data_IF_554655997426
#
_entry.id   IF_554655997426
#
_cell.length_a   1.000
_cell.length_b   1.000
_cell.length_c   1.000
_cell.angle_alpha   90.00
_cell.angle_beta   90.00
_cell.angle_gamma   90.00
#
_symmetry.space_group_name_H-M   'P 1'
#
loop_
_entity.id
_entity.type
_entity.pdbx_description
1 polymer ?
2 non-polymer ?
3 non-polymer ?
4 non-polymer ?
5 water ?
#
# COMPACT_ATOMS: atom_id res chain seq x y z
N UNK A 1 -7.96 23.20 -17.74
CA UNK A 1 -7.44 21.84 -17.88
C UNK A 1 -7.06 21.23 -16.53
N UNK A 2 -6.01 21.76 -15.89
CA UNK A 2 -5.57 21.25 -14.60
C UNK A 2 -6.66 21.45 -13.54
N UNK A 3 -6.69 20.54 -12.57
CA UNK A 3 -7.66 20.56 -11.47
C UNK A 3 -7.15 19.70 -10.32
N UNK A 4 -6.90 20.29 -9.14
CA UNK A 4 -6.19 19.56 -8.09
C UNK A 4 -6.98 18.42 -7.46
N UNK A 5 -8.25 18.22 -7.82
CA UNK A 5 -9.00 17.11 -7.24
C UNK A 5 -9.25 16.01 -8.25
N UNK A 6 -8.74 16.17 -9.46
CA UNK A 6 -8.65 15.06 -10.42
C UNK A 6 -7.78 13.93 -9.87
N UNK A 7 -8.05 12.71 -10.34
CA UNK A 7 -7.37 11.52 -9.85
C UNK A 7 -6.57 10.85 -10.96
N UNK A 8 -5.35 10.44 -10.61
CA UNK A 8 -4.46 9.73 -11.52
C UNK A 8 -4.56 8.25 -11.18
N UNK A 9 -5.05 7.48 -12.13
CA UNK A 9 -5.13 6.04 -12.04
C UNK A 9 -3.98 5.45 -12.83
N UNK A 10 -3.34 4.41 -12.30
CA UNK A 10 -2.17 3.84 -12.93
C UNK A 10 -2.15 2.34 -12.69
N UNK A 11 -1.69 1.61 -13.70
CA UNK A 11 -1.43 0.19 -13.57
C UNK A 11 -0.10 -0.11 -14.24
N UNK A 12 0.75 -0.89 -13.59
CA UNK A 12 2.03 -1.31 -14.13
C UNK A 12 2.04 -2.81 -14.38
N UNK A 13 2.98 -3.24 -15.24
CA UNK A 13 3.41 -4.62 -15.34
C UNK A 13 4.90 -4.66 -15.04
N UNK A 14 5.33 -5.70 -14.32
CA UNK A 14 6.73 -5.78 -13.90
C UNK A 14 7.29 -7.16 -14.22
N UNK A 15 8.61 -7.26 -14.23
CA UNK A 15 9.29 -8.52 -14.50
C UNK A 15 9.26 -9.46 -13.29
N UNK A 16 8.66 -9.02 -12.18
CA UNK A 16 8.77 -9.75 -10.93
C UNK A 16 8.18 -8.93 -9.80
N UNK A 17 8.33 -9.42 -8.58
CA UNK A 17 7.65 -8.85 -7.43
C UNK A 17 8.53 -7.96 -6.54
N UNK A 18 9.84 -7.92 -6.79
CA UNK A 18 10.74 -7.09 -6.00
C UNK A 18 10.89 -5.73 -6.67
N UNK A 19 10.40 -4.63 -6.06
CA UNK A 19 10.55 -3.31 -6.69
C UNK A 19 11.99 -2.89 -6.87
N UNK A 20 12.92 -3.47 -6.13
CA UNK A 20 14.32 -3.09 -6.20
C UNK A 20 15.16 -3.99 -7.11
N UNK A 21 14.82 -5.27 -7.28
CA UNK A 21 15.54 -6.18 -8.16
C UNK A 21 14.95 -6.25 -9.57
N UNK A 22 13.62 -6.19 -9.70
CA UNK A 22 12.91 -6.33 -10.96
C UNK A 22 12.62 -4.96 -11.57
N UNK A 23 12.01 -4.92 -12.75
CA UNK A 23 11.80 -3.66 -13.44
C UNK A 23 10.39 -3.55 -13.99
N UNK A 24 10.09 -2.37 -14.52
CA UNK A 24 8.81 -2.06 -15.12
C UNK A 24 8.89 -2.33 -16.61
N UNK A 25 7.92 -3.08 -17.14
CA UNK A 25 7.85 -3.36 -18.56
C UNK A 25 6.59 -2.82 -19.23
N UNK A 26 5.58 -2.41 -18.46
CA UNK A 26 4.42 -1.73 -19.05
C UNK A 26 3.84 -0.75 -18.04
N UNK A 27 3.27 0.34 -18.56
CA UNK A 27 2.55 1.33 -17.77
C UNK A 27 1.42 1.90 -18.60
N UNK A 28 0.32 2.25 -17.92
CA UNK A 28 -0.76 3.03 -18.49
C UNK A 28 -1.36 3.92 -17.40
N UNK A 29 -2.02 5.00 -17.80
CA UNK A 29 -2.68 5.90 -16.84
C UNK A 29 -4.01 6.35 -17.40
N UNK A 30 -4.93 6.72 -16.50
CA UNK A 30 -6.21 7.34 -16.83
C UNK A 30 -6.50 8.40 -15.78
N UNK A 31 -6.89 9.59 -16.22
CA UNK A 31 -7.30 10.66 -15.31
C UNK A 31 -8.83 10.69 -15.24
N UNK A 32 -9.35 10.59 -14.03
CA UNK A 32 -10.77 10.84 -13.78
C UNK A 32 -10.91 12.11 -12.95
N UNK A 33 -12.14 12.62 -12.88
CA UNK A 33 -12.42 13.67 -11.91
C UNK A 33 -12.60 13.06 -10.53
N UNK A 34 -12.93 13.90 -9.56
CA UNK A 34 -13.02 13.37 -8.20
C UNK A 34 -14.25 12.48 -7.99
N UNK A 35 -15.13 12.40 -8.99
CA UNK A 35 -16.33 11.59 -8.93
C UNK A 35 -16.26 10.40 -9.89
N UNK A 36 -15.05 9.99 -10.27
CA UNK A 36 -14.79 8.78 -11.07
C UNK A 36 -15.29 8.89 -12.50
N UNK A 37 -15.26 10.09 -13.07
CA UNK A 37 -15.69 10.30 -14.45
C UNK A 37 -14.43 10.43 -15.32
N UNK A 38 -14.28 9.52 -16.28
CA UNK A 38 -13.05 9.48 -17.06
C UNK A 38 -12.86 10.79 -17.83
N UNK A 39 -11.77 11.49 -17.54
CA UNK A 39 -11.42 12.72 -18.23
C UNK A 39 -10.54 12.47 -19.44
N UNK A 40 -9.65 11.49 -19.38
CA UNK A 40 -8.64 11.31 -20.41
C UNK A 40 -7.88 10.02 -20.11
N UNK A 41 -7.51 9.31 -21.18
CA UNK A 41 -6.72 8.09 -21.08
C UNK A 41 -5.30 8.40 -21.55
N UNK A 42 -4.33 8.04 -20.72
CA UNK A 42 -2.95 8.26 -21.04
C UNK A 42 -2.43 7.15 -21.93
N UNK A 43 -1.21 7.34 -22.41
CA UNK A 43 -0.65 6.37 -23.35
C UNK A 43 -0.30 5.07 -22.64
N UNK A 44 -0.33 4.00 -23.40
CA UNK A 44 0.02 2.67 -22.94
C UNK A 44 1.39 2.37 -23.49
N UNK A 45 2.38 2.23 -22.61
CA UNK A 45 3.77 2.20 -23.05
C UNK A 45 4.42 0.90 -22.58
N UNK A 46 4.93 0.15 -23.55
CA UNK A 46 5.80 -0.98 -23.30
C UNK A 46 7.23 -0.45 -23.22
N UNK A 47 8.00 -0.95 -22.26
CA UNK A 47 9.30 -0.39 -21.95
C UNK A 47 10.36 -1.43 -22.26
N UNK A 48 11.34 -1.01 -23.04
CA UNK A 48 12.35 -1.96 -23.52
C UNK A 48 13.22 -2.39 -22.36
N UNK A 49 13.51 -3.68 -22.33
CA UNK A 49 14.41 -4.29 -21.37
C UNK A 49 15.30 -5.25 -22.13
N UNK A 50 16.56 -5.39 -21.73
CA UNK A 50 17.44 -6.34 -22.41
C UNK A 50 16.88 -7.76 -22.36
N UNK A 51 17.31 -8.56 -23.33
CA UNK A 51 16.79 -9.92 -23.48
C UNK A 51 17.04 -10.74 -22.23
N UNK A 52 18.17 -10.54 -21.56
CA UNK A 52 18.48 -11.26 -20.34
C UNK A 52 17.39 -11.05 -19.29
N UNK A 53 16.89 -9.82 -19.17
CA UNK A 53 15.86 -9.53 -18.18
C UNK A 53 14.60 -10.34 -18.48
N UNK A 54 14.24 -10.47 -19.76
CA UNK A 54 13.06 -11.24 -20.13
C UNK A 54 13.28 -12.74 -19.93
N UNK A 55 14.47 -13.23 -20.25
CA UNK A 55 14.73 -14.66 -20.07
C UNK A 55 14.79 -15.02 -18.59
N UNK A 56 15.25 -14.10 -17.75
CA UNK A 56 15.34 -14.30 -16.32
C UNK A 56 14.06 -14.21 -15.53
N UNK A 57 12.91 -13.92 -16.16
CA UNK A 57 11.65 -13.86 -15.42
C UNK A 57 11.25 -15.25 -14.96
N UNK A 58 10.56 -15.32 -13.82
CA UNK A 58 10.18 -16.63 -13.31
C UNK A 58 9.16 -17.30 -14.23
N UNK A 59 8.65 -18.46 -13.81
CA UNK A 59 7.77 -19.24 -14.69
C UNK A 59 6.45 -18.52 -14.95
N UNK A 60 5.82 -17.99 -13.90
CA UNK A 60 4.53 -17.33 -14.04
C UNK A 60 4.64 -16.11 -14.95
N UNK A 61 5.66 -15.27 -14.74
CA UNK A 61 5.79 -14.05 -15.55
C UNK A 61 6.26 -14.37 -16.98
N UNK A 62 7.01 -15.45 -17.17
CA UNK A 62 7.36 -15.90 -18.52
C UNK A 62 6.11 -16.29 -19.30
N UNK A 63 5.30 -17.19 -18.72
CA UNK A 63 3.97 -17.48 -19.25
C UNK A 63 3.18 -16.22 -19.52
N UNK A 64 2.94 -15.44 -18.45
CA UNK A 64 1.92 -14.40 -18.50
C UNK A 64 2.31 -13.30 -19.47
N UNK A 65 3.56 -12.82 -19.39
CA UNK A 65 3.96 -11.75 -20.31
C UNK A 65 4.25 -12.29 -21.71
N UNK A 66 4.58 -13.58 -21.84
CA UNK A 66 4.72 -14.19 -23.16
C UNK A 66 3.41 -14.16 -23.93
N UNK A 67 2.33 -14.64 -23.29
CA UNK A 67 1.06 -14.86 -23.98
C UNK A 67 0.19 -13.63 -24.05
N UNK A 68 0.49 -12.56 -23.29
CA UNK A 68 -0.24 -11.31 -23.43
C UNK A 68 0.23 -10.54 -24.65
N UNK A 69 1.42 -10.83 -25.15
CA UNK A 69 2.08 -10.04 -26.15
C UNK A 69 3.11 -9.09 -25.61
N UNK A 70 3.18 -8.94 -24.28
CA UNK A 70 4.01 -7.89 -23.68
C UNK A 70 5.49 -8.19 -23.86
N UNK A 71 5.89 -9.46 -23.68
CA UNK A 71 7.29 -9.84 -23.87
C UNK A 71 7.79 -9.40 -25.24
N UNK A 72 7.03 -9.70 -26.29
CA UNK A 72 7.41 -9.27 -27.63
C UNK A 72 7.37 -7.74 -27.75
N UNK A 73 6.37 -7.10 -27.16
CA UNK A 73 6.32 -5.64 -27.20
C UNK A 73 7.50 -5.01 -26.43
N UNK A 74 7.90 -5.63 -25.33
CA UNK A 74 9.10 -5.15 -24.62
C UNK A 74 10.31 -5.26 -25.54
N UNK A 75 10.48 -6.43 -26.16
CA UNK A 75 11.66 -6.63 -27.00
C UNK A 75 11.72 -5.63 -28.14
N UNK A 76 10.57 -5.33 -28.73
CA UNK A 76 10.48 -4.44 -29.90
C UNK A 76 10.33 -2.99 -29.50
N UNK A 77 10.08 -2.68 -28.23
CA UNK A 77 10.05 -1.29 -27.79
C UNK A 77 11.39 -0.61 -28.00
N UNK A 78 11.35 0.63 -28.48
CA UNK A 78 12.50 1.51 -28.39
C UNK A 78 12.31 2.62 -27.34
N UNK A 79 11.40 2.43 -26.39
CA UNK A 79 11.14 3.41 -25.33
C UNK A 79 11.80 2.95 -24.04
N UNK A 80 12.77 3.73 -23.57
CA UNK A 80 13.42 3.47 -22.29
C UNK A 80 12.50 3.79 -21.12
N UNK A 81 12.89 3.32 -19.93
CA UNK A 81 12.14 3.62 -18.72
C UNK A 81 11.98 5.13 -18.55
N UNK A 82 13.04 5.90 -18.82
CA UNK A 82 12.99 7.34 -18.61
C UNK A 82 12.07 8.01 -19.61
N UNK A 83 12.10 7.57 -20.88
CA UNK A 83 11.22 8.16 -21.88
C UNK A 83 9.76 7.86 -21.58
N UNK A 84 9.47 6.65 -21.09
CA UNK A 84 8.09 6.31 -20.71
C UNK A 84 7.62 7.17 -19.54
N UNK A 85 8.54 7.48 -18.62
CA UNK A 85 8.22 8.37 -17.51
C UNK A 85 7.90 9.78 -18.03
N UNK A 86 8.77 10.33 -18.88
CA UNK A 86 8.56 11.68 -19.42
C UNK A 86 7.30 11.75 -20.25
N UNK A 87 7.01 10.69 -21.00
CA UNK A 87 5.78 10.66 -21.81
C UNK A 87 4.54 10.65 -20.91
N UNK A 88 4.55 9.85 -19.83
CA UNK A 88 3.42 9.80 -18.92
C UNK A 88 3.24 11.13 -18.18
N UNK A 89 4.34 11.75 -17.72
CA UNK A 89 4.22 13.04 -17.05
C UNK A 89 3.70 14.11 -17.99
N UNK A 90 4.15 14.07 -19.26
CA UNK A 90 3.66 15.01 -20.26
C UNK A 90 2.14 14.95 -20.39
N UNK A 91 1.57 13.75 -20.36
CA UNK A 91 0.12 13.62 -20.41
C UNK A 91 -0.52 14.06 -19.09
N UNK A 92 -0.03 13.55 -17.96
CA UNK A 92 -0.66 13.85 -16.69
C UNK A 92 -0.58 15.34 -16.36
N UNK A 93 0.46 16.02 -16.85
CA UNK A 93 0.65 17.44 -16.55
C UNK A 93 -0.51 18.28 -17.06
N UNK A 94 -1.16 17.83 -18.13
CA UNK A 94 -2.29 18.58 -18.66
C UNK A 94 -3.53 18.47 -17.78
N UNK A 95 -3.62 17.46 -16.89
CA UNK A 95 -4.88 17.16 -16.21
C UNK A 95 -4.85 17.30 -14.69
N UNK A 96 -3.71 17.10 -14.04
CA UNK A 96 -3.61 17.16 -12.59
C UNK A 96 -2.37 17.96 -12.23
N UNK A 97 -2.47 18.93 -11.33
CA UNK A 97 -1.28 19.66 -10.91
C UNK A 97 -0.40 18.80 -10.01
N UNK A 98 0.86 19.21 -9.88
CA UNK A 98 1.82 18.44 -9.11
C UNK A 98 1.38 18.31 -7.65
N UNK A 99 1.53 17.10 -7.10
CA UNK A 99 1.29 16.68 -5.71
C UNK A 99 -0.18 16.64 -5.30
N UNK A 100 -1.15 16.83 -6.20
CA UNK A 100 -2.53 16.93 -5.79
C UNK A 100 -3.20 15.57 -5.65
N UNK A 101 -2.93 14.67 -6.58
CA UNK A 101 -3.67 13.42 -6.63
C UNK A 101 -2.95 12.30 -5.90
N UNK A 102 -3.66 11.51 -5.13
CA UNK A 102 -3.11 10.22 -4.68
C UNK A 102 -2.81 9.33 -5.88
N UNK A 103 -2.17 8.19 -5.67
CA UNK A 103 -2.06 7.16 -6.70
C UNK A 103 -3.24 6.22 -6.53
N UNK A 104 -4.05 6.09 -7.58
CA UNK A 104 -5.29 5.32 -7.54
C UNK A 104 -5.17 4.04 -8.36
N UNK A 105 -5.73 2.96 -7.83
CA UNK A 105 -5.75 1.68 -8.50
C UNK A 105 -5.89 0.55 -7.48
N UNK A 106 -5.54 -0.65 -7.92
CA UNK A 106 -5.62 -1.85 -7.09
C UNK A 106 -4.23 -2.22 -6.61
N UNK A 107 -4.08 -2.37 -5.28
CA UNK A 107 -2.81 -2.70 -4.63
C UNK A 107 -1.69 -1.80 -5.16
N UNK A 108 -1.96 -0.49 -5.17
CA UNK A 108 -1.00 0.45 -5.76
C UNK A 108 0.20 0.73 -4.88
N UNK A 109 0.28 0.14 -3.68
CA UNK A 109 1.52 0.20 -2.91
C UNK A 109 2.66 -0.48 -3.66
N UNK A 110 2.35 -1.57 -4.35
CA UNK A 110 3.31 -2.25 -5.22
C UNK A 110 3.73 -1.34 -6.37
N UNK A 111 2.76 -0.68 -7.00
CA UNK A 111 3.07 0.24 -8.09
C UNK A 111 3.95 1.40 -7.62
N UNK A 112 3.60 2.03 -6.47
CA UNK A 112 4.36 3.18 -6.02
C UNK A 112 5.80 2.81 -5.73
N UNK A 113 6.01 1.65 -5.10
CA UNK A 113 7.37 1.23 -4.80
C UNK A 113 8.20 1.10 -6.08
N UNK A 114 7.63 0.50 -7.14
CA UNK A 114 8.36 0.38 -8.41
C UNK A 114 8.62 1.76 -9.00
N UNK A 115 7.61 2.63 -8.99
CA UNK A 115 7.79 3.99 -9.47
C UNK A 115 8.85 4.71 -8.65
N UNK A 116 8.80 4.58 -7.32
CA UNK A 116 9.78 5.23 -6.48
C UNK A 116 11.19 4.82 -6.89
N UNK A 117 11.39 3.51 -7.05
CA UNK A 117 12.69 2.99 -7.44
C UNK A 117 13.05 3.38 -8.88
N UNK A 118 12.11 3.22 -9.83
CA UNK A 118 12.48 3.27 -11.25
C UNK A 118 12.01 4.51 -11.96
N UNK A 119 10.98 5.20 -11.48
CA UNK A 119 10.49 6.43 -12.09
C UNK A 119 10.23 7.47 -11.00
N UNK A 120 11.27 7.87 -10.25
CA UNK A 120 11.03 8.71 -9.06
C UNK A 120 10.50 10.10 -9.38
N UNK A 121 10.80 10.64 -10.56
CA UNK A 121 10.14 11.87 -10.96
C UNK A 121 8.63 11.69 -11.10
N UNK A 122 8.18 10.55 -11.65
CA UNK A 122 6.74 10.33 -11.72
C UNK A 122 6.16 10.01 -10.36
N UNK A 123 6.90 9.26 -9.54
CA UNK A 123 6.39 8.97 -8.21
C UNK A 123 6.19 10.26 -7.41
N UNK A 124 7.14 11.19 -7.51
CA UNK A 124 7.08 12.45 -6.80
C UNK A 124 5.96 13.37 -7.25
N UNK A 125 5.33 13.07 -8.39
CA UNK A 125 4.22 13.87 -8.90
C UNK A 125 2.91 13.57 -8.18
N UNK A 126 2.82 12.42 -7.52
CA UNK A 126 1.64 12.04 -6.75
C UNK A 126 1.66 12.68 -5.35
N UNK A 127 0.46 13.01 -4.86
CA UNK A 127 0.30 13.20 -3.44
C UNK A 127 0.83 11.96 -2.72
N UNK A 128 1.26 12.14 -1.46
CA UNK A 128 1.75 11.01 -0.70
C UNK A 128 0.67 10.00 -0.35
N UNK A 129 -0.60 10.33 -0.60
CA UNK A 129 -1.69 9.43 -0.25
C UNK A 129 -1.86 8.34 -1.31
N UNK A 130 -2.20 7.14 -0.83
CA UNK A 130 -2.51 5.98 -1.66
C UNK A 130 -4.01 5.75 -1.59
N UNK A 131 -4.66 5.75 -2.76
CA UNK A 131 -6.09 5.45 -2.87
C UNK A 131 -6.21 4.02 -3.39
N UNK A 132 -6.36 3.07 -2.45
CA UNK A 132 -6.29 1.65 -2.75
C UNK A 132 -7.71 1.06 -2.81
N UNK A 133 -8.16 0.72 -4.02
CA UNK A 133 -9.50 0.13 -4.20
C UNK A 133 -9.59 -1.23 -3.50
N UNK A 134 -8.51 -1.98 -3.44
CA UNK A 134 -8.50 -3.31 -2.81
C UNK A 134 -8.69 -3.27 -1.30
N UNK A 135 -8.39 -2.14 -0.65
CA UNK A 135 -8.75 -1.99 0.76
C UNK A 135 -10.26 -2.13 0.93
N UNK A 136 -11.01 -1.45 0.05
CA UNK A 136 -12.46 -1.61 0.05
C UNK A 136 -12.89 -3.01 -0.38
N UNK A 137 -12.12 -3.63 -1.28
CA UNK A 137 -12.43 -5.00 -1.67
C UNK A 137 -12.39 -5.94 -0.48
N UNK A 138 -11.40 -5.78 0.40
CA UNK A 138 -11.30 -6.64 1.57
C UNK A 138 -12.36 -6.29 2.61
N UNK A 139 -12.66 -5.00 2.77
CA UNK A 139 -13.73 -4.63 3.67
C UNK A 139 -15.06 -5.15 3.14
N UNK A 140 -15.31 -5.04 1.84
CA UNK A 140 -16.56 -5.54 1.27
C UNK A 140 -16.68 -7.06 1.42
N UNK A 141 -15.58 -7.80 1.21
CA UNK A 141 -15.65 -9.25 1.34
C UNK A 141 -15.92 -9.70 2.77
N UNK A 142 -15.68 -8.83 3.75
CA UNK A 142 -15.84 -9.16 5.15
C UNK A 142 -17.10 -8.58 5.78
N UNK A 143 -17.58 -7.44 5.28
CA UNK A 143 -18.68 -6.70 5.89
C UNK A 143 -19.96 -6.73 5.07
N UNK A 144 -19.87 -6.98 3.77
CA UNK A 144 -21.02 -7.05 2.88
C UNK A 144 -20.65 -7.92 1.69
N UNK A 145 -20.53 -9.23 1.87
CA UNK A 145 -20.02 -10.06 0.77
C UNK A 145 -20.79 -9.93 -0.51
N UNK A 146 -22.10 -9.74 -0.46
CA UNK A 146 -22.85 -9.76 -1.71
C UNK A 146 -22.84 -8.44 -2.47
N UNK A 147 -22.14 -7.41 -1.98
CA UNK A 147 -21.74 -6.33 -2.89
C UNK A 147 -20.41 -6.63 -3.55
N UNK A 148 -19.55 -7.45 -2.91
CA UNK A 148 -18.32 -7.89 -3.56
C UNK A 148 -18.58 -8.84 -4.73
N UNK A 149 -19.74 -9.49 -4.77
CA UNK A 149 -20.11 -10.35 -5.88
C UNK A 149 -21.02 -9.67 -6.89
N UNK A 150 -21.69 -8.58 -6.49
CA UNK A 150 -22.47 -7.80 -7.45
C UNK A 150 -21.62 -7.25 -8.59
N UNK A 151 -20.29 -7.31 -8.48
CA UNK A 151 -19.42 -6.61 -9.42
C UNK A 151 -18.84 -7.57 -10.45
N UNK A 152 -19.15 -7.30 -11.73
CA UNK A 152 -18.69 -8.08 -12.87
C UNK A 152 -17.33 -7.57 -13.35
N UNK A 153 -16.29 -8.40 -13.20
CA UNK A 153 -14.93 -8.05 -13.60
C UNK A 153 -14.47 -8.95 -14.74
N UNK A 154 -14.45 -8.41 -15.96
CA UNK A 154 -13.92 -9.16 -17.08
C UNK A 154 -12.42 -9.35 -16.92
N UNK A 155 -11.95 -10.58 -17.16
CA UNK A 155 -10.52 -10.84 -17.03
C UNK A 155 -9.79 -10.12 -18.17
N UNK A 156 -9.39 -8.89 -17.90
CA UNK A 156 -8.96 -7.91 -18.88
C UNK A 156 -7.45 -7.69 -18.75
N UNK A 157 -6.69 -8.17 -19.74
CA UNK A 157 -5.24 -8.14 -19.71
C UNK A 157 -4.65 -7.06 -20.60
N UNK A 158 -5.50 -6.24 -21.22
CA UNK A 158 -5.08 -4.96 -21.76
C UNK A 158 -4.98 -3.93 -20.64
N UNK A 159 -3.92 -3.11 -20.68
CA UNK A 159 -3.58 -2.23 -19.55
C UNK A 159 -4.71 -1.28 -19.24
N UNK A 160 -5.22 -0.58 -20.25
CA UNK A 160 -6.33 0.33 -20.08
C UNK A 160 -7.59 -0.38 -19.57
N UNK A 161 -7.80 -1.62 -20.00
CA UNK A 161 -8.96 -2.37 -19.47
C UNK A 161 -8.79 -2.69 -17.99
N UNK A 162 -7.56 -2.94 -17.55
CA UNK A 162 -7.32 -3.19 -16.13
C UNK A 162 -7.61 -1.95 -15.31
N UNK A 163 -7.29 -0.77 -15.85
CA UNK A 163 -7.53 0.48 -15.15
C UNK A 163 -9.01 0.82 -15.16
N UNK A 164 -9.67 0.73 -16.33
CA UNK A 164 -11.10 1.01 -16.37
C UNK A 164 -11.87 0.13 -15.39
N UNK A 165 -11.46 -1.15 -15.26
CA UNK A 165 -12.09 -2.02 -14.28
C UNK A 165 -11.82 -1.53 -12.85
N UNK A 166 -10.61 -1.01 -12.59
CA UNK A 166 -10.31 -0.49 -11.26
C UNK A 166 -11.19 0.71 -10.93
N UNK A 167 -11.37 1.62 -11.89
CA UNK A 167 -12.28 2.76 -11.71
C UNK A 167 -13.71 2.27 -11.52
N UNK A 168 -14.11 1.23 -12.26
CA UNK A 168 -15.47 0.70 -12.11
C UNK A 168 -15.65 -0.04 -10.80
N UNK A 169 -14.59 -0.69 -10.29
CA UNK A 169 -14.67 -1.33 -8.99
C UNK A 169 -14.88 -0.29 -7.88
N UNK A 170 -14.29 0.91 -8.01
CA UNK A 170 -14.53 1.95 -7.01
C UNK A 170 -15.90 2.59 -7.19
N UNK A 171 -16.35 2.75 -8.43
CA UNK A 171 -17.71 3.21 -8.68
C UNK A 171 -18.72 2.30 -8.00
N UNK A 172 -18.53 0.98 -8.12
CA UNK A 172 -19.43 0.01 -7.52
C UNK A 172 -19.47 0.12 -6.00
N UNK A 173 -18.40 0.61 -5.38
CA UNK A 173 -18.39 0.77 -3.92
C UNK A 173 -18.99 2.09 -3.49
N UNK A 174 -18.75 3.17 -4.24
CA UNK A 174 -19.40 4.44 -3.92
C UNK A 174 -20.91 4.32 -4.00
N UNK A 175 -21.42 3.45 -4.87
CA UNK A 175 -22.86 3.26 -5.03
C UNK A 175 -23.42 2.30 -3.98
N UNK A 176 -22.85 1.10 -3.87
CA UNK A 176 -23.45 0.04 -3.05
C UNK A 176 -22.75 -0.21 -1.71
N UNK A 177 -21.58 0.37 -1.46
CA UNK A 177 -20.87 0.12 -0.22
C UNK A 177 -20.67 1.33 0.67
N UNK A 178 -20.85 2.55 0.16
CA UNK A 178 -20.57 3.77 0.90
C UNK A 178 -21.83 4.61 1.02
N UNK A 179 -22.06 5.16 2.20
CA UNK A 179 -23.17 6.08 2.44
C UNK A 179 -22.69 7.51 2.37
N UNK A 180 -23.33 8.30 1.51
CA UNK A 180 -22.97 9.70 1.33
C UNK A 180 -24.17 10.62 1.54
N UNK B 1 -7.13 -20.96 17.90
CA UNK B 1 -8.02 -19.80 17.75
C UNK B 1 -7.91 -19.19 16.35
N UNK B 2 -7.15 -19.84 15.48
CA UNK B 2 -6.93 -19.32 14.14
C UNK B 2 -8.26 -19.12 13.41
N UNK B 3 -8.23 -18.24 12.40
CA UNK B 3 -9.42 -17.83 11.66
C UNK B 3 -8.97 -16.93 10.51
N UNK B 4 -9.05 -17.40 9.26
CA UNK B 4 -8.51 -16.61 8.13
C UNK B 4 -9.19 -15.27 7.96
N UNK B 5 -10.28 -15.01 8.67
CA UNK B 5 -10.99 -13.74 8.62
C UNK B 5 -10.36 -12.69 9.54
N UNK B 6 -9.60 -13.11 10.55
CA UNK B 6 -9.02 -12.19 11.52
C UNK B 6 -8.00 -11.27 10.83
N UNK B 7 -7.85 -10.07 11.40
CA UNK B 7 -7.01 -9.04 10.82
C UNK B 7 -5.78 -8.83 11.68
N UNK B 8 -4.62 -8.68 11.03
CA UNK B 8 -3.38 -8.34 11.70
C UNK B 8 -3.13 -6.85 11.53
N UNK B 9 -3.16 -6.13 12.65
CA UNK B 9 -2.84 -4.71 12.76
C UNK B 9 -1.41 -4.56 13.26
N UNK B 10 -0.68 -3.60 12.69
CA UNK B 10 0.73 -3.45 13.01
C UNK B 10 1.09 -1.97 13.06
N UNK B 11 2.08 -1.65 13.89
CA UNK B 11 2.65 -0.33 13.98
C UNK B 11 4.14 -0.49 14.23
N UNK B 12 4.95 0.35 13.58
CA UNK B 12 6.39 0.27 13.62
C UNK B 12 6.98 1.63 13.95
N UNK B 13 8.12 1.60 14.62
CA UNK B 13 9.01 2.75 14.71
C UNK B 13 10.29 2.41 13.95
N UNK B 14 10.85 3.42 13.29
CA UNK B 14 12.12 3.24 12.59
C UNK B 14 13.02 4.42 12.89
N UNK B 15 14.33 4.20 12.68
CA UNK B 15 15.30 5.29 12.79
C UNK B 15 15.10 6.34 11.71
N UNK B 16 14.32 6.03 10.68
CA UNK B 16 14.00 6.96 9.61
C UNK B 16 13.09 6.27 8.64
N UNK B 17 12.67 6.98 7.59
CA UNK B 17 11.68 6.41 6.68
C UNK B 17 12.27 5.74 5.44
N UNK B 18 13.58 5.54 5.36
CA UNK B 18 14.16 4.90 4.18
C UNK B 18 14.60 3.47 4.49
N UNK B 19 13.95 2.45 3.95
CA UNK B 19 14.34 1.06 4.26
C UNK B 19 15.81 0.73 3.99
N UNK B 20 16.46 1.39 3.01
CA UNK B 20 17.87 1.12 2.72
C UNK B 20 18.81 1.74 3.76
N UNK B 21 18.47 2.91 4.29
CA UNK B 21 19.30 3.63 5.27
C UNK B 21 18.94 3.33 6.72
N UNK B 22 17.71 2.88 6.99
CA UNK B 22 17.16 2.88 8.33
C UNK B 22 16.69 1.47 8.71
N UNK B 23 16.40 1.29 10.00
CA UNK B 23 15.99 -0.02 10.54
C UNK B 23 14.77 0.14 11.42
N UNK B 24 14.09 -0.99 11.64
CA UNK B 24 13.01 -1.07 12.62
C UNK B 24 13.61 -1.06 14.02
N UNK B 25 13.03 -0.25 14.91
CA UNK B 25 13.46 -0.21 16.30
C UNK B 25 12.32 -0.52 17.28
N UNK B 26 11.05 -0.47 16.86
CA UNK B 26 9.97 -0.97 17.69
C UNK B 26 8.88 -1.56 16.81
N UNK B 27 8.28 -2.65 17.27
CA UNK B 27 7.12 -3.22 16.59
C UNK B 27 6.02 -3.55 17.59
N UNK B 28 4.79 -3.56 17.11
CA UNK B 28 3.62 -3.88 17.92
C UNK B 28 2.55 -4.41 16.98
N UNK B 29 1.77 -5.37 17.47
CA UNK B 29 0.70 -5.99 16.72
C UNK B 29 -0.54 -6.13 17.59
N UNK B 30 -1.70 -6.15 16.94
CA UNK B 30 -2.99 -6.38 17.57
C UNK B 30 -3.81 -7.17 16.57
N UNK B 31 -4.33 -8.33 16.97
CA UNK B 31 -5.22 -9.15 16.14
C UNK B 31 -6.66 -8.84 16.52
N UNK B 32 -7.48 -8.45 15.53
CA UNK B 32 -8.92 -8.32 15.70
C UNK B 32 -9.64 -9.44 14.97
N UNK B 33 -10.95 -9.54 15.22
CA UNK B 33 -11.77 -10.33 14.31
C UNK B 33 -12.11 -9.49 13.08
N UNK B 34 -12.90 -10.05 12.16
CA UNK B 34 -13.26 -9.32 10.96
C UNK B 34 -14.11 -8.10 11.23
N UNK B 35 -14.58 -7.93 12.46
CA UNK B 35 -15.47 -6.84 12.82
C UNK B 35 -14.85 -5.94 13.88
N UNK B 36 -13.51 -5.91 13.91
CA UNK B 36 -12.74 -4.93 14.68
C UNK B 36 -12.88 -5.11 16.18
N UNK B 37 -13.13 -6.33 16.64
CA UNK B 37 -13.11 -6.66 18.05
C UNK B 37 -11.77 -7.30 18.41
N UNK B 38 -11.09 -6.73 19.40
CA UNK B 38 -9.78 -7.24 19.82
C UNK B 38 -9.87 -8.70 20.25
N UNK B 39 -9.07 -9.55 19.61
CA UNK B 39 -8.85 -10.93 20.05
C UNK B 39 -7.63 -11.03 20.96
N UNK B 40 -6.52 -10.42 20.58
CA UNK B 40 -5.35 -10.42 21.43
C UNK B 40 -4.40 -9.32 21.00
N UNK B 41 -3.46 -9.01 21.89
CA UNK B 41 -2.43 -8.00 21.70
C UNK B 41 -1.05 -8.63 21.73
N UNK B 42 -0.32 -8.46 20.63
CA UNK B 42 1.01 -8.97 20.53
C UNK B 42 1.94 -8.23 21.45
N UNK B 43 3.16 -8.74 21.50
CA UNK B 43 4.22 -8.09 22.27
C UNK B 43 4.60 -6.76 21.64
N UNK B 44 4.92 -5.79 22.49
CA UNK B 44 5.51 -4.53 22.08
C UNK B 44 7.01 -4.69 22.28
N UNK B 45 7.76 -4.75 21.18
CA UNK B 45 9.17 -5.10 21.25
C UNK B 45 9.98 -3.91 20.77
N UNK B 46 10.87 -3.42 21.62
CA UNK B 46 11.96 -2.57 21.19
C UNK B 46 13.10 -3.48 20.75
N UNK B 47 13.67 -3.16 19.59
CA UNK B 47 14.57 -4.04 18.86
C UNK B 47 15.97 -3.46 19.00
N UNK B 48 16.90 -4.29 19.49
CA UNK B 48 18.24 -3.78 19.73
C UNK B 48 18.87 -3.27 18.44
N UNK B 49 19.55 -2.13 18.54
CA UNK B 49 20.35 -1.59 17.46
C UNK B 49 21.67 -1.10 18.00
N UNK B 50 22.77 -1.32 17.30
CA UNK B 50 24.07 -0.86 17.78
C UNK B 50 24.12 0.66 17.82
N UNK B 51 25.19 1.18 18.44
CA UNK B 51 25.30 2.62 18.62
C UNK B 51 25.48 3.34 17.30
N UNK B 52 26.32 2.79 16.40
CA UNK B 52 26.52 3.46 15.11
C UNK B 52 25.20 3.68 14.39
N UNK B 53 24.34 2.67 14.38
CA UNK B 53 23.01 2.84 13.78
C UNK B 53 22.24 3.91 14.52
N UNK B 54 22.32 3.93 15.86
CA UNK B 54 21.56 4.88 16.67
C UNK B 54 22.08 6.30 16.48
N UNK B 55 23.39 6.49 16.43
CA UNK B 55 23.96 7.80 16.16
C UNK B 55 23.72 8.26 14.72
N UNK B 56 23.51 7.32 13.79
CA UNK B 56 23.28 7.61 12.39
C UNK B 56 21.92 8.17 12.03
N UNK B 57 21.04 8.36 13.02
CA UNK B 57 19.71 8.88 12.76
C UNK B 57 19.76 10.38 12.56
N UNK B 58 18.87 10.89 11.70
CA UNK B 58 18.85 12.32 11.42
C UNK B 58 18.43 13.10 12.69
N UNK B 59 18.22 14.39 12.52
CA UNK B 59 17.93 15.23 13.68
C UNK B 59 16.53 14.95 14.23
N UNK B 60 15.51 15.04 13.37
CA UNK B 60 14.13 14.86 13.82
C UNK B 60 13.95 13.52 14.53
N UNK B 61 14.58 12.47 14.02
CA UNK B 61 14.40 11.14 14.62
C UNK B 61 15.19 11.02 15.92
N UNK B 62 16.41 11.55 15.95
CA UNK B 62 17.23 11.46 17.17
C UNK B 62 16.51 12.11 18.35
N UNK B 63 15.85 13.25 18.11
CA UNK B 63 15.08 13.91 19.16
C UNK B 63 13.84 13.10 19.52
N UNK B 64 13.07 12.67 18.51
CA UNK B 64 11.78 12.05 18.78
C UNK B 64 11.94 10.72 19.53
N UNK B 65 12.92 9.91 19.15
CA UNK B 65 13.06 8.63 19.84
C UNK B 65 13.78 8.77 21.17
N UNK B 66 14.75 9.68 21.26
CA UNK B 66 15.37 9.97 22.54
C UNK B 66 14.35 10.44 23.56
N UNK B 67 13.60 11.49 23.22
CA UNK B 67 12.65 12.06 24.18
C UNK B 67 11.53 11.09 24.52
N UNK B 68 11.20 10.18 23.61
CA UNK B 68 10.20 9.16 23.93
C UNK B 68 10.77 8.06 24.83
N UNK B 69 12.10 7.96 24.94
CA UNK B 69 12.70 6.84 25.62
C UNK B 69 12.96 5.63 24.74
N UNK B 70 12.44 5.61 23.50
CA UNK B 70 12.67 4.47 22.63
C UNK B 70 14.16 4.24 22.38
N UNK B 71 14.94 5.30 22.15
CA UNK B 71 16.38 5.15 22.01
C UNK B 71 16.98 4.35 23.16
N UNK B 72 16.69 4.74 24.41
CA UNK B 72 17.25 4.03 25.55
C UNK B 72 16.75 2.60 25.62
N UNK B 73 15.46 2.39 25.40
CA UNK B 73 14.90 1.04 25.34
C UNK B 73 15.59 0.20 24.26
N UNK B 74 15.84 0.80 23.09
CA UNK B 74 16.49 0.09 22.00
C UNK B 74 17.94 -0.21 22.36
N UNK B 75 18.59 0.72 23.04
CA UNK B 75 19.98 0.53 23.44
C UNK B 75 20.12 -0.61 24.44
N UNK B 76 19.11 -0.82 25.29
CA UNK B 76 19.16 -1.87 26.31
C UNK B 76 18.67 -3.20 25.81
N UNK B 77 17.79 -3.19 24.81
CA UNK B 77 17.15 -4.41 24.34
C UNK B 77 18.17 -5.50 24.04
N UNK B 78 17.83 -6.74 24.41
CA UNK B 78 18.55 -7.93 23.99
C UNK B 78 17.78 -8.72 22.94
N UNK B 79 16.85 -8.07 22.25
CA UNK B 79 16.04 -8.70 21.22
C UNK B 79 16.46 -8.14 19.87
N UNK B 80 16.96 -9.03 19.00
CA UNK B 80 17.40 -8.65 17.67
C UNK B 80 16.23 -8.58 16.70
N UNK B 81 16.50 -7.96 15.55
CA UNK B 81 15.50 -7.83 14.50
C UNK B 81 14.85 -9.17 14.17
N UNK B 82 15.68 -10.19 13.95
CA UNK B 82 15.20 -11.54 13.67
C UNK B 82 14.41 -12.09 14.85
N UNK B 83 14.92 -11.87 16.07
CA UNK B 83 14.26 -12.43 17.25
C UNK B 83 12.89 -11.78 17.45
N UNK B 84 12.80 -10.46 17.25
CA UNK B 84 11.50 -9.80 17.37
C UNK B 84 10.54 -10.30 16.30
N UNK B 85 11.01 -10.43 15.06
CA UNK B 85 10.19 -11.01 14.00
C UNK B 85 9.63 -12.37 14.40
N UNK B 86 10.49 -13.23 14.95
CA UNK B 86 10.03 -14.56 15.38
C UNK B 86 9.04 -14.45 16.54
N UNK B 87 9.26 -13.51 17.44
CA UNK B 87 8.35 -13.33 18.57
C UNK B 87 6.99 -12.85 18.10
N UNK B 88 6.97 -11.88 17.20
CA UNK B 88 5.70 -11.45 16.60
C UNK B 88 5.05 -12.57 15.81
N UNK B 89 5.86 -13.37 15.09
CA UNK B 89 5.32 -14.48 14.32
C UNK B 89 4.74 -15.56 15.24
N UNK B 90 5.45 -15.89 16.31
CA UNK B 90 4.94 -16.88 17.26
C UNK B 90 3.57 -16.47 17.79
N UNK B 91 3.36 -15.16 17.99
CA UNK B 91 2.08 -14.67 18.48
C UNK B 91 1.02 -14.68 17.40
N UNK B 92 1.32 -14.11 16.23
CA UNK B 92 0.32 -14.00 15.17
C UNK B 92 -0.19 -15.36 14.75
N UNK B 93 0.64 -16.40 14.89
CA UNK B 93 0.33 -17.70 14.33
C UNK B 93 -0.80 -18.41 15.05
N UNK B 94 -1.05 -18.10 16.33
CA UNK B 94 -2.17 -18.75 16.99
C UNK B 94 -3.52 -18.08 16.68
N UNK B 95 -3.51 -16.94 16.00
CA UNK B 95 -4.73 -16.21 15.70
C UNK B 95 -5.09 -16.17 14.23
N UNK B 96 -4.09 -16.05 13.34
CA UNK B 96 -4.34 -15.80 11.92
C UNK B 96 -3.48 -16.76 11.09
N UNK B 97 -4.05 -17.41 10.07
CA UNK B 97 -3.23 -18.26 9.19
C UNK B 97 -2.36 -17.45 8.26
N UNK B 98 -1.33 -18.11 7.71
CA UNK B 98 -0.42 -17.44 6.78
C UNK B 98 -1.16 -16.96 5.54
N UNK B 99 -0.72 -15.81 5.02
CA UNK B 99 -1.22 -15.23 3.77
C UNK B 99 -2.74 -15.07 3.76
N UNK B 100 -3.34 -14.84 4.92
CA UNK B 100 -4.77 -14.56 5.02
C UNK B 100 -5.06 -13.10 5.36
N UNK B 101 -4.40 -12.56 6.36
CA UNK B 101 -4.72 -11.18 6.72
C UNK B 101 -3.88 -10.21 5.91
N UNK B 102 -4.47 -9.17 5.35
CA UNK B 102 -3.67 -8.02 4.90
C UNK B 102 -2.99 -7.34 6.07
N UNK B 103 -1.97 -6.53 5.75
CA UNK B 103 -1.49 -5.56 6.72
C UNK B 103 -2.58 -4.53 6.93
N UNK B 104 -3.02 -4.36 8.18
CA UNK B 104 -3.99 -3.35 8.56
C UNK B 104 -3.37 -2.25 9.40
N UNK B 105 -3.77 -1.01 9.13
CA UNK B 105 -3.33 0.12 9.90
C UNK B 105 -3.41 1.39 9.06
N UNK B 106 -2.58 2.37 9.44
CA UNK B 106 -2.39 3.59 8.67
C UNK B 106 -0.96 3.67 8.15
N UNK B 107 -0.82 4.30 6.99
CA UNK B 107 0.45 4.46 6.28
C UNK B 107 1.26 3.15 6.30
N UNK B 108 0.59 2.07 5.89
CA UNK B 108 1.16 0.74 6.03
C UNK B 108 1.82 0.24 4.74
N UNK B 109 1.80 1.03 3.66
CA UNK B 109 2.73 0.76 2.57
C UNK B 109 4.17 0.94 3.05
N UNK B 110 4.44 2.07 3.72
CA UNK B 110 5.77 2.27 4.31
C UNK B 110 6.13 1.14 5.27
N UNK B 111 5.16 0.66 6.08
CA UNK B 111 5.42 -0.50 6.93
C UNK B 111 5.78 -1.74 6.11
N UNK B 112 5.05 -2.01 5.03
CA UNK B 112 5.39 -3.17 4.20
C UNK B 112 6.77 -3.03 3.59
N UNK B 113 7.17 -1.82 3.20
CA UNK B 113 8.53 -1.60 2.71
C UNK B 113 9.56 -2.06 3.72
N UNK B 114 9.39 -1.63 4.98
CA UNK B 114 10.36 -2.01 6.00
C UNK B 114 10.30 -3.49 6.32
N UNK B 115 9.10 -4.07 6.40
CA UNK B 115 9.02 -5.50 6.68
C UNK B 115 9.68 -6.31 5.54
N UNK B 116 9.51 -5.85 4.30
CA UNK B 116 10.11 -6.53 3.15
C UNK B 116 11.64 -6.60 3.27
N UNK B 117 12.29 -5.48 3.57
CA UNK B 117 13.73 -5.43 3.69
C UNK B 117 14.24 -6.14 4.97
N UNK B 118 13.56 -5.94 6.12
CA UNK B 118 14.15 -6.29 7.41
C UNK B 118 13.50 -7.48 8.12
N UNK B 119 12.26 -7.82 7.79
CA UNK B 119 11.59 -9.02 8.34
C UNK B 119 10.84 -9.71 7.21
N UNK B 120 11.58 -10.27 6.21
CA UNK B 120 10.88 -10.83 5.04
C UNK B 120 9.93 -11.97 5.36
N UNK B 121 10.19 -12.76 6.40
CA UNK B 121 9.25 -13.85 6.69
C UNK B 121 7.94 -13.32 7.28
N UNK B 122 8.02 -12.32 8.17
CA UNK B 122 6.79 -11.70 8.68
C UNK B 122 6.03 -11.00 7.55
N UNK B 123 6.74 -10.29 6.66
CA UNK B 123 6.09 -9.68 5.49
C UNK B 123 5.36 -10.73 4.67
N UNK B 124 5.98 -11.90 4.47
CA UNK B 124 5.36 -13.00 3.75
C UNK B 124 4.19 -13.64 4.45
N UNK B 125 4.07 -13.47 5.78
CA UNK B 125 2.97 -14.07 6.51
C UNK B 125 1.66 -13.32 6.25
N UNK B 126 1.74 -12.06 5.83
CA UNK B 126 0.54 -11.32 5.45
C UNK B 126 0.10 -11.74 4.06
N UNK B 127 -1.21 -11.69 3.84
CA UNK B 127 -1.71 -11.54 2.48
C UNK B 127 -1.06 -10.31 1.85
N UNK B 128 -0.84 -10.36 0.53
CA UNK B 128 -0.12 -9.28 -0.12
C UNK B 128 -0.91 -7.97 -0.15
N UNK B 129 -2.18 -8.02 0.21
CA UNK B 129 -3.03 -6.83 0.19
C UNK B 129 -2.81 -5.96 1.42
N UNK B 130 -3.18 -4.69 1.27
CA UNK B 130 -3.08 -3.66 2.29
C UNK B 130 -4.48 -3.19 2.65
N UNK B 131 -4.83 -3.26 3.94
CA UNK B 131 -6.04 -2.60 4.43
C UNK B 131 -5.57 -1.29 5.06
N UNK B 132 -5.60 -0.22 4.28
CA UNK B 132 -5.11 1.07 4.77
C UNK B 132 -6.29 2.00 5.06
N UNK B 133 -6.44 2.39 6.34
CA UNK B 133 -7.57 3.21 6.76
C UNK B 133 -7.59 4.54 6.02
N UNK B 134 -6.42 5.06 5.65
CA UNK B 134 -6.38 6.35 4.97
C UNK B 134 -6.97 6.32 3.56
N UNK B 135 -7.14 5.14 2.93
CA UNK B 135 -7.97 5.10 1.73
C UNK B 135 -9.37 5.63 2.04
N UNK B 136 -9.99 5.12 3.11
CA UNK B 136 -11.30 5.61 3.51
C UNK B 136 -11.27 7.07 3.93
N UNK B 137 -10.24 7.47 4.69
CA UNK B 137 -10.11 8.88 5.03
C UNK B 137 -10.06 9.73 3.78
N UNK B 138 -9.27 9.31 2.79
CA UNK B 138 -9.20 10.09 1.55
C UNK B 138 -10.53 10.11 0.81
N UNK B 139 -11.25 8.98 0.75
CA UNK B 139 -12.56 8.99 0.12
C UNK B 139 -13.55 9.86 0.92
N UNK B 140 -13.51 9.77 2.25
CA UNK B 140 -14.39 10.59 3.07
C UNK B 140 -14.11 12.08 2.88
N UNK B 141 -12.83 12.44 2.73
CA UNK B 141 -12.48 13.85 2.54
C UNK B 141 -13.17 14.43 1.32
N UNK B 142 -13.30 13.64 0.25
CA UNK B 142 -13.85 14.07 -1.03
C UNK B 142 -15.37 13.95 -1.10
N UNK B 143 -15.95 12.90 -0.50
CA UNK B 143 -17.33 12.51 -0.76
C UNK B 143 -18.26 12.64 0.43
N UNK B 144 -17.74 12.61 1.66
CA UNK B 144 -18.54 12.86 2.87
C UNK B 144 -17.64 13.58 3.88
N UNK B 145 -17.36 14.86 3.64
CA UNK B 145 -16.34 15.54 4.44
C UNK B 145 -16.67 15.58 5.92
N UNK B 146 -17.94 15.57 6.28
CA UNK B 146 -18.31 15.68 7.70
C UNK B 146 -17.90 14.45 8.48
N UNK B 147 -17.80 13.29 7.82
CA UNK B 147 -17.47 12.07 8.54
C UNK B 147 -16.00 12.06 8.95
N UNK B 148 -15.12 12.64 8.12
CA UNK B 148 -13.69 12.67 8.44
C UNK B 148 -13.37 13.77 9.44
N UNK B 149 -13.91 14.97 9.23
CA UNK B 149 -13.71 16.06 10.18
C UNK B 149 -14.35 15.76 11.54
N UNK B 150 -15.19 14.74 11.63
CA UNK B 150 -15.82 14.35 12.88
C UNK B 150 -15.02 13.30 13.66
N UNK B 151 -13.83 12.93 13.22
CA UNK B 151 -13.08 11.87 13.90
C UNK B 151 -12.18 12.45 14.98
N UNK B 152 -12.16 11.77 16.13
CA UNK B 152 -11.51 12.22 17.36
C UNK B 152 -10.14 11.58 17.48
N UNK B 153 -9.12 12.24 16.93
CA UNK B 153 -7.76 11.72 16.98
C UNK B 153 -7.29 11.55 18.43
N UNK B 154 -6.91 10.32 18.79
CA UNK B 154 -6.50 9.97 20.14
C UNK B 154 -5.05 10.32 20.42
N UNK B 155 -4.49 9.69 21.46
CA UNK B 155 -3.17 10.14 21.90
C UNK B 155 -2.03 9.41 21.19
N UNK B 156 -2.10 8.09 21.11
CA UNK B 156 -1.22 7.27 20.24
C UNK B 156 0.28 7.52 20.45
N UNK B 157 0.75 7.99 21.60
CA UNK B 157 2.20 8.09 21.66
C UNK B 157 2.86 6.76 22.03
N UNK B 158 2.07 5.81 22.52
CA UNK B 158 2.52 4.45 22.78
C UNK B 158 1.93 3.51 21.75
N UNK B 159 2.62 2.37 21.54
CA UNK B 159 2.43 1.58 20.33
C UNK B 159 1.07 0.90 20.29
N UNK B 160 0.53 0.49 21.45
CA UNK B 160 -0.75 -0.22 21.40
C UNK B 160 -1.93 0.75 21.27
N UNK B 161 -1.88 1.92 21.90
CA UNK B 161 -2.87 2.95 21.65
C UNK B 161 -2.83 3.44 20.21
N UNK B 162 -1.62 3.53 19.65
CA UNK B 162 -1.48 3.86 18.24
C UNK B 162 -2.29 2.92 17.37
N UNK B 163 -2.13 1.61 17.57
CA UNK B 163 -2.91 0.64 16.79
C UNK B 163 -4.40 0.77 17.13
N UNK B 164 -4.72 0.91 18.42
CA UNK B 164 -6.12 0.97 18.81
C UNK B 164 -6.81 2.19 18.20
N UNK B 165 -6.09 3.32 18.11
CA UNK B 165 -6.64 4.49 17.45
C UNK B 165 -6.89 4.25 15.95
N UNK B 166 -6.03 3.47 15.29
CA UNK B 166 -6.29 3.10 13.90
C UNK B 166 -7.50 2.18 13.77
N UNK B 167 -7.63 1.21 14.68
CA UNK B 167 -8.79 0.32 14.71
C UNK B 167 -10.06 1.12 14.94
N UNK B 168 -9.99 2.12 15.83
CA UNK B 168 -11.12 3.01 16.09
C UNK B 168 -11.39 3.96 14.94
N UNK B 169 -10.37 4.25 14.13
CA UNK B 169 -10.62 5.05 12.93
C UNK B 169 -11.38 4.23 11.88
N UNK B 170 -11.05 2.93 11.74
CA UNK B 170 -11.84 2.07 10.85
C UNK B 170 -13.28 1.97 11.34
N UNK B 171 -13.47 1.75 12.65
CA UNK B 171 -14.80 1.69 13.25
C UNK B 171 -15.63 2.89 12.87
N UNK B 172 -15.10 4.08 13.14
CA UNK B 172 -15.75 5.32 12.76
C UNK B 172 -16.22 5.31 11.31
N UNK B 173 -15.39 4.80 10.40
CA UNK B 173 -15.79 4.76 8.99
C UNK B 173 -16.79 3.65 8.74
N UNK B 174 -16.63 2.50 9.40
CA UNK B 174 -17.63 1.45 9.26
C UNK B 174 -18.99 1.91 9.75
N UNK B 175 -19.00 2.70 10.83
CA UNK B 175 -20.27 3.13 11.44
C UNK B 175 -20.91 4.28 10.67
N UNK B 176 -20.12 5.25 10.19
CA UNK B 176 -20.66 6.49 9.64
C UNK B 176 -20.33 6.70 8.15
N UNK B 177 -19.71 5.73 7.49
CA UNK B 177 -19.34 5.91 6.09
C UNK B 177 -19.67 4.70 5.23
N UNK B 178 -20.03 3.58 5.84
CA UNK B 178 -20.24 2.33 5.14
C UNK B 178 -21.67 1.89 5.40
N UNK B 179 -22.51 1.92 4.36
CA UNK B 179 -23.79 1.21 4.42
C UNK B 179 -23.52 -0.27 4.57
N UNK B 180 -24.21 -0.91 5.50
CA UNK B 180 -24.05 -2.35 5.69
C UNK B 180 -25.39 -3.06 5.85
X LIG C 1 6.85 4.12 -1.70
X LIG C 1 5.96 4.33 -0.68
X LIG C 1 6.58 5.03 0.31
X LIG C 1 7.85 5.26 -0.10
X LIG C 1 8.03 4.69 -1.36
X LIG D 1 -5.37 -6.84 -6.48
X LIG D 1 -3.92 -6.55 -6.86
X LIG D 1 -5.56 -8.33 -6.28
X LIG D 1 -6.32 -6.32 -7.53
X LIG D 1 -5.70 -6.17 -5.15
X LIG E 1 -1.40 -6.78 -11.04
X LIG E 1 -1.53 -8.27 -11.23
X LIG E 1 -2.14 -5.96 -12.08
X LIG E 1 -1.60 -6.31 -9.61
X LIG E 1 0.14 -6.42 -11.24
X LIG E 1 0.87 -6.86 -12.37
X LIG E 1 2.23 -7.40 -11.96
X LIG E 1 2.10 -8.16 -10.74
X LIG E 1 2.85 -8.37 -12.95
X LIG E 1 3.56 -7.69 -13.97
X LIG E 1 3.73 -9.28 -12.09
X LIG E 1 5.05 -8.77 -11.97
X LIG E 1 3.05 -9.20 -10.72
X LIG E 1 2.33 -10.45 -10.37
X LIG E 1 1.00 -10.61 -10.27
X LIG E 1 0.72 -11.87 -9.90
X LIG E 1 1.90 -12.50 -9.74
X LIG E 1 2.25 -13.79 -9.37
X LIG E 1 1.35 -14.63 -9.11
X LIG E 1 3.56 -14.13 -9.31
X LIG E 1 4.53 -13.24 -9.59
X LIG E 1 5.83 -13.61 -9.52
X LIG E 1 4.22 -11.97 -9.95
X LIG E 1 2.91 -11.60 -10.03
#
# INVERSE_FOLDING_TARGET
>A
MQNPQNLIWIALEMTGLDPDRDVIIEMATIVTDSDLNTLAEGPVIAIHQPEEILAGMDEWNTRQHGQSGLTQRVRESTVSMAEAEAQTLAFLEQWVPKRSSPICGNSICQDRRFLYRHMPRLEGYFHYRNLDVSTLKELAARWAPQVRESFKKGNTHLALDDIRESIAELRHYRDHFIKL
>B
MQNPQNLIWIALEMTGLDPDRDVIIEMATIVTDSDLNTLAEGPVIAIHQPEEILAGMDEWNTRQHGQSGLTQRVRESTVSMAEAEAQTLAFLEQWVPKRSSPICGNSICQDRRFLYRHMPRLEGYFHYRNLDVSTLKELAARWAPQVRESFKKGNTHLALDDIRESIAELRHYRDHFIKL
>C hetero
1 IMD N1 C2 N3 C4 C5
>D hetero
1 PO4 P O1 O2 O3 O4
>E hetero
1 5GP P O1P O2P O3P O5' C5' C4' O4' C3' O3' C2' O2' C1' N9 C8 N7 C5 C6 O6 N1 C2 N2 N3 C4
#
